data_IF_704315919224
#
_entry.id   IF_704315919224
#
_cell.length_a   1.000
_cell.length_b   1.000
_cell.length_c   1.000
_cell.angle_alpha   90.00
_cell.angle_beta   90.00
_cell.angle_gamma   90.00
#
_symmetry.space_group_name_H-M   'P 1'
#
loop_
_entity.id
_entity.type
_entity.pdbx_description
1 polymer ?
#
# COMPACT_ATOMS: atom_id res chain seq x y z
N UNK A 1 -20.78 -19.04 -2.41
CA UNK A 1 -21.02 -18.15 -3.60
C UNK A 1 -20.87 -18.17 -4.47
N UNK A 2 -19.67 -18.59 -5.04
CA UNK A 2 -19.15 -18.55 -6.53
C UNK A 2 -20.29 -19.41 -7.35
N UNK A 3 -20.89 -20.62 -7.18
CA UNK A 3 -21.57 -21.69 -7.95
C UNK A 3 -22.80 -20.60 -8.50
N UNK A 4 -23.27 -19.46 -7.83
CA UNK A 4 -24.16 -18.46 -8.04
C UNK A 4 -24.27 -17.81 -8.72
N UNK A 5 -22.75 -17.25 -9.57
CA UNK A 5 -22.59 -16.44 -10.25
C UNK A 5 -21.98 -17.86 -11.94
N UNK A 6 -21.61 -18.45 -11.81
CA UNK A 6 -21.19 -19.72 -13.00
C UNK A 6 -22.61 -19.75 -14.40
N UNK A 7 -24.18 -19.91 -13.87
CA UNK A 7 -25.31 -19.73 -14.71
C UNK A 7 -25.28 -18.45 -15.61
N UNK A 8 -25.36 -17.09 -14.53
CA UNK A 8 -25.19 -15.58 -15.72
C UNK A 8 -24.22 -15.53 -16.09
N UNK A 9 -23.08 -15.59 -16.17
CA UNK A 9 -22.05 -15.62 -16.87
C UNK A 9 -21.71 -16.67 -17.76
N UNK A 10 -22.39 -17.74 -18.15
CA UNK A 10 -22.38 -18.66 -19.40
C UNK A 10 -23.36 -17.85 -19.87
N UNK A 11 -24.45 -17.42 -19.65
CA UNK A 11 -26.03 -16.28 -20.07
C UNK A 11 -25.42 -15.14 -20.57
N UNK A 12 -24.35 -14.37 -20.60
CA UNK A 12 -24.02 -13.44 -20.57
C UNK A 12 -22.81 -13.36 -21.40
N UNK A 13 -21.77 -14.09 -21.43
CA UNK A 13 -20.80 -13.77 -21.98
C UNK A 13 -20.87 -14.73 -23.42
N UNK A 14 -22.05 -15.46 -23.26
CA UNK A 14 -22.53 -16.33 -24.60
C UNK A 14 -23.82 -15.88 -25.19
N UNK A 15 -24.35 -15.43 -25.94
CA UNK A 15 -25.13 -14.35 -26.02
C UNK A 15 -26.05 -15.62 -26.68
N UNK A 16 -27.26 -16.51 -26.21
CA UNK A 16 -28.34 -17.71 -27.23
C UNK A 16 -27.43 -18.76 -26.53
N UNK A 17 -26.79 -19.22 -25.79
CA UNK A 17 -26.38 -20.91 -24.96
C UNK A 17 -27.06 -20.84 -24.03
N UNK A 18 -28.04 -19.97 -23.45
CA UNK A 18 -28.52 -20.90 -22.52
C UNK A 18 -29.73 -20.27 -22.64
N UNK A 19 -31.11 -20.46 -22.02
CA UNK A 19 -31.81 -19.95 -21.51
C UNK A 19 -32.23 -19.41 -20.55
N UNK A 20 -33.14 -18.51 -19.50
CA UNK A 20 -32.47 -17.85 -18.45
C UNK A 20 -32.93 -18.72 -16.83
N UNK A 21 -34.04 -19.73 -17.37
CA UNK A 21 -34.32 -20.97 -16.56
C UNK A 21 -32.91 -22.10 -16.54
N UNK A 22 -32.51 -22.52 -17.76
CA UNK A 22 -31.02 -23.06 -17.72
C UNK A 22 -29.75 -22.12 -17.11
N UNK A 23 -29.90 -20.67 -17.64
CA UNK A 23 -28.59 -19.97 -16.26
C UNK A 23 -28.58 -20.37 -14.88
N UNK A 24 -29.92 -20.52 -14.38
CA UNK A 24 -30.38 -20.90 -13.05
C UNK A 24 -29.89 -22.23 -12.28
N UNK A 25 -30.60 -23.44 -13.39
CA UNK A 25 -29.88 -24.74 -13.67
C UNK A 25 -28.65 -24.98 -13.34
N UNK A 26 -27.74 -24.45 -14.02
CA UNK A 26 -25.96 -24.08 -13.99
C UNK A 26 -25.91 -24.04 -12.56
N UNK A 27 -26.35 -22.50 -12.23
CA UNK A 27 -26.01 -21.86 -10.87
C UNK A 27 -26.57 -22.92 -9.70
N UNK A 28 -27.28 -23.39 -9.88
CA UNK A 28 -28.05 -24.49 -8.60
C UNK A 28 -27.03 -25.79 -8.65
N UNK A 29 -27.11 -26.25 -9.63
CA UNK A 29 -25.60 -27.34 -9.96
C UNK A 29 -24.43 -27.31 -9.52
N UNK A 30 -23.91 -26.07 -9.79
CA UNK A 30 -22.83 -25.38 -9.80
C UNK A 30 -22.53 -25.23 -8.13
N UNK A 31 -23.45 -24.58 -7.65
CA UNK A 31 -23.94 -24.86 -6.27
C UNK A 31 -23.53 -25.83 -5.34
N UNK A 32 -24.38 -26.73 -6.16
CA UNK A 32 -24.44 -28.21 -4.98
C UNK A 32 -22.94 -28.86 -4.85
N UNK A 33 -22.13 -28.54 -6.42
CA UNK A 33 -21.04 -29.30 -6.45
C UNK A 33 -19.49 -28.49 -5.81
N UNK A 34 -20.15 -26.97 -5.50
CA UNK A 34 -19.26 -26.48 -4.76
C UNK A 34 -19.47 -27.07 -2.97
N UNK A 35 -20.10 -27.21 -2.59
CA UNK A 35 -20.53 -27.53 -1.14
C UNK A 35 -19.72 -29.04 -0.89
N UNK A 36 -19.34 -29.84 -1.45
CA UNK A 36 -18.89 -30.95 -2.06
C UNK A 36 -18.19 -31.01 -0.95
N UNK A 37 -16.72 -30.53 -1.49
CA UNK A 37 -15.42 -30.31 -0.83
C UNK A 37 -15.93 -30.02 0.66
N UNK A 38 -16.38 -28.60 0.99
CA UNK A 38 -16.72 -28.00 2.19
C UNK A 38 -17.47 -29.28 3.29
N UNK A 39 -18.07 -29.83 2.54
CA UNK A 39 -18.79 -31.57 3.44
C UNK A 39 -17.86 -32.23 3.81
N UNK A 40 -16.92 -32.74 2.78
CA UNK A 40 -16.01 -33.84 3.54
C UNK A 40 -15.12 -33.28 4.02
N UNK A 41 -14.46 -32.03 3.85
CA UNK A 41 -13.35 -31.34 4.83
C UNK A 41 -13.95 -31.28 6.48
N UNK A 42 -15.43 -31.00 6.57
CA UNK A 42 -16.19 -30.54 7.90
C UNK A 42 -16.36 -31.91 8.55
N UNK A 43 -16.98 -33.38 7.69
CA UNK A 43 -17.06 -34.72 7.91
C UNK A 43 -15.63 -35.36 8.70
N UNK A 44 -14.39 -34.52 7.55
CA UNK A 44 -13.73 -35.49 7.98
C UNK A 44 -12.65 -34.77 9.68
N UNK A 45 -12.84 -33.56 9.69
CA UNK A 45 -12.82 -32.76 10.99
C UNK A 45 -13.54 -33.13 11.94
N UNK A 46 -14.86 -32.99 12.17
CA UNK A 46 -15.16 -33.96 12.84
C UNK A 46 -14.93 -35.67 13.30
N UNK A 47 -14.70 -36.17 11.89
CA UNK A 47 -14.48 -38.20 12.13
C UNK A 47 -13.02 -38.25 12.79
N UNK A 48 -11.63 -37.39 12.27
CA UNK A 48 -10.72 -37.86 12.33
C UNK A 48 -9.44 -37.01 13.28
N UNK A 49 -10.25 -35.84 13.79
CA UNK A 49 -9.23 -35.19 14.74
C UNK A 49 -7.63 -34.66 14.29
N UNK A 50 -8.06 -34.81 12.39
CA UNK A 50 -6.50 -34.20 11.94
C UNK A 50 -6.52 -33.04 11.70
N UNK A 51 -5.18 -32.78 13.37
CA UNK A 51 -5.29 -31.19 14.10
C UNK A 51 -4.37 -30.10 13.03
N UNK A 52 -3.69 -30.48 11.95
CA UNK A 52 -3.14 -28.91 11.36
C UNK A 52 -3.32 -29.54 9.63
N UNK A 53 -3.03 -30.46 8.87
CA UNK A 53 -2.72 -30.47 7.52
C UNK A 53 -4.32 -30.35 6.61
N UNK A 54 -5.50 -30.89 7.26
CA UNK A 54 -6.60 -30.55 6.47
C UNK A 54 -6.67 -28.74 7.02
N UNK A 55 -6.30 -28.30 7.80
CA UNK A 55 -6.64 -26.70 7.77
C UNK A 55 -5.95 -25.83 6.74
N UNK A 56 -4.55 -26.24 6.47
CA UNK A 56 -4.31 -25.32 5.40
C UNK A 56 -5.04 -25.77 4.18
N UNK A 57 -5.17 -26.71 3.74
CA UNK A 57 -6.17 -27.06 2.82
C UNK A 57 -7.61 -26.43 2.84
N UNK A 58 -8.01 -26.41 3.54
CA UNK A 58 -9.21 -25.52 4.25
C UNK A 58 -8.53 -24.11 3.52
N UNK A 59 -7.61 -23.76 4.53
CA UNK A 59 -7.57 -22.03 4.24
C UNK A 59 -6.91 -21.68 2.65
N UNK A 60 -6.50 -22.53 2.16
CA UNK A 60 -6.01 -22.02 0.59
C UNK A 60 -7.38 -22.67 -0.40
N UNK A 61 -8.64 -23.20 -0.01
CA UNK A 61 -9.72 -23.24 -0.75
C UNK A 61 -10.60 -22.23 -0.31
N UNK A 62 -11.00 -22.17 0.91
CA UNK A 62 -11.31 -21.16 1.37
C UNK A 62 -10.98 -19.62 0.87
N UNK A 63 -9.88 -19.34 0.63
CA UNK A 63 -9.38 -17.96 -0.01
C UNK A 63 -9.40 -18.11 -1.65
N UNK A 64 -9.01 -19.19 -2.68
CA UNK A 64 -9.38 -19.43 -3.87
C UNK A 64 -11.12 -19.04 -3.99
N UNK A 65 -11.93 -19.80 -3.23
CA UNK A 65 -12.97 -19.48 -3.50
C UNK A 65 -14.01 -18.50 -3.01
N UNK A 66 -13.29 -17.70 -2.23
CA UNK A 66 -13.51 -16.37 -2.26
C UNK A 66 -13.03 -15.07 -3.10
N UNK A 67 -12.21 -15.72 -3.76
CA UNK A 67 -11.55 -14.54 -4.37
C UNK A 67 -11.59 -15.13 -5.98
N UNK A 68 -12.27 -16.01 -6.40
CA UNK A 68 -13.01 -16.46 -7.67
C UNK A 68 -14.12 -16.07 -7.45
N UNK A 69 -15.44 -16.28 -6.18
CA UNK A 69 -16.32 -15.31 -5.96
C UNK A 69 -16.51 -14.17 -6.62
N UNK A 70 -15.44 -12.88 -5.92
CA UNK A 70 -15.82 -11.38 -6.21
C UNK A 70 -15.02 -11.41 -7.12
N UNK A 71 -14.12 -12.29 -8.02
CA UNK A 71 -13.70 -11.50 -9.66
C UNK A 71 -15.42 -12.38 -10.39
N UNK A 72 -15.99 -13.52 -10.03
CA UNK A 72 -17.03 -13.94 -11.03
C UNK A 72 -18.23 -12.82 -10.75
N UNK A 73 -18.42 -12.20 -10.04
CA UNK A 73 -19.62 -11.28 -9.27
C UNK A 73 -18.83 -9.72 -10.35
N UNK A 74 -17.86 -9.72 -10.29
CA UNK A 74 -17.20 -8.21 -10.64
C UNK A 74 -17.70 -8.44 -11.79
N UNK A 75 -17.06 -9.49 -13.30
CA UNK A 75 -17.43 -9.53 -14.18
C UNK A 75 -18.65 -9.88 -14.65
N UNK A 76 -19.46 -10.40 -13.90
CA UNK A 76 -21.25 -10.75 -14.36
C UNK A 76 -21.89 -9.22 -13.82
N UNK A 77 -21.35 -8.83 -13.31
CA UNK A 77 -22.26 -7.30 -12.88
C UNK A 77 -21.45 -5.71 -14.38
N UNK A 78 -20.76 -6.56 -14.42
CA UNK A 78 -19.94 -5.43 -15.82
C UNK A 78 -20.67 -6.12 -16.77
N UNK A 79 -20.48 -7.28 -17.28
CA UNK A 79 -21.27 -7.79 -18.25
C UNK A 79 -22.40 -6.98 -18.29
N UNK A 80 -23.39 -7.11 -17.22
CA UNK A 80 -24.94 -6.88 -17.15
C UNK A 80 -24.58 -4.95 -17.86
N UNK A 81 -23.96 -3.97 -17.51
CA UNK A 81 -23.71 -2.55 -17.49
C UNK A 81 -23.32 -2.53 -18.75
N UNK A 82 -22.17 -3.00 -19.40
CA UNK A 82 -22.07 -2.52 -20.69
C UNK A 82 -21.51 -3.78 -21.65
N UNK A 83 -22.40 -4.92 -22.33
CA UNK A 83 -22.35 -6.14 -23.12
C UNK A 83 -21.21 -5.83 -24.01
N UNK A 84 -21.59 -5.03 -24.62
CA UNK A 84 -20.74 -5.18 -26.31
C UNK A 84 -19.57 -4.55 -25.81
N UNK A 85 -19.09 -3.71 -24.99
CA UNK A 85 -17.76 -3.19 -24.87
C UNK A 85 -16.71 -4.11 -23.80
N UNK A 86 -17.20 -4.68 -22.76
CA UNK A 86 -16.78 -5.71 -22.02
C UNK A 86 -17.03 -7.04 -22.41
N UNK A 87 -17.45 -7.44 -23.42
CA UNK A 87 -16.55 -8.61 -24.56
C UNK A 87 -15.77 -8.35 -25.05
N UNK A 88 -16.08 -7.02 -25.93
CA UNK A 88 -14.77 -6.87 -26.61
C UNK A 88 -13.67 -7.07 -26.42
N UNK A 89 -13.22 -6.51 -25.08
CA UNK A 89 -11.86 -6.63 -24.13
C UNK A 89 -11.90 -8.00 -23.90
N UNK A 90 -12.26 -8.92 -23.77
CA UNK A 90 -11.92 -10.30 -23.89
C UNK A 90 -11.59 -11.14 -24.70
N UNK A 91 -12.18 -10.33 -25.80
CA UNK A 91 -11.23 -10.68 -27.16
C UNK A 91 -10.47 -10.29 -27.38
N UNK A 92 -9.80 -9.10 -27.32
CA UNK A 92 -9.05 -8.39 -27.48
C UNK A 92 -7.95 -8.07 -26.66
N UNK A 93 -7.97 -8.23 -24.90
CA UNK A 93 -6.85 -7.95 -24.01
C UNK A 93 -7.12 -9.20 -23.03
N UNK A 94 -7.40 -10.67 -22.85
CA UNK A 94 -8.46 -11.58 -21.87
C UNK A 94 -7.17 -11.06 -20.77
N UNK A 95 -6.15 -11.04 -20.55
CA UNK A 95 -5.50 -10.38 -19.50
C UNK A 95 -5.96 -8.86 -18.84
N UNK A 96 -6.16 -8.00 -19.58
CA UNK A 96 -6.28 -6.48 -19.75
C UNK A 96 -7.81 -6.74 -18.75
N UNK A 97 -8.75 -7.56 -19.09
CA UNK A 97 -9.89 -7.74 -18.71
C UNK A 97 -10.38 -8.34 -17.50
N UNK A 98 -9.30 -9.27 -16.91
CA UNK A 98 -9.01 -9.45 -15.34
C UNK A 98 -9.41 -8.15 -14.49
N UNK A 99 -8.25 -7.66 -15.32
CA UNK A 99 -7.23 -6.70 -14.26
C UNK A 99 -8.36 -5.66 -14.01
N UNK A 100 -9.11 -5.44 -15.31
CA UNK A 100 -10.00 -4.52 -15.30
C UNK A 100 -11.29 -4.79 -13.68
N UNK A 101 -11.84 -5.90 -14.36
CA UNK A 101 -12.53 -6.51 -13.19
C UNK A 101 -12.23 -6.48 -11.80
N UNK A 102 -10.97 -7.02 -11.61
CA UNK A 102 -10.78 -6.64 -9.96
C UNK A 102 -10.72 -5.78 -9.26
N UNK A 103 -10.18 -4.48 -10.19
CA UNK A 103 -10.00 -2.47 -10.18
C UNK A 103 -11.46 -1.93 -10.41
N UNK A 104 -12.39 -2.95 -10.17
CA UNK A 104 -13.94 -1.92 -10.41
C UNK A 104 -14.59 -2.20 -9.42
N UNK A 105 -15.60 -1.45 -9.25
CA UNK A 105 -16.47 -0.89 -8.00
C UNK A 105 -17.10 -2.32 -7.64
N UNK A 106 -17.46 -3.04 -8.09
CA UNK A 106 -17.91 -4.62 -8.16
C UNK A 106 -17.11 -5.15 -6.92
N UNK A 107 -15.27 -5.28 -7.40
CA UNK A 107 -15.00 -6.04 -6.33
C UNK A 107 -14.51 -5.14 -4.99
N UNK A 108 -13.86 -4.21 -5.17
CA UNK A 108 -13.68 -3.34 -4.00
C UNK A 108 -14.24 -3.33 -2.68
N UNK A 109 -15.58 -2.70 -3.63
CA UNK A 109 -16.28 -2.37 -2.22
C UNK A 109 -17.07 -3.72 -1.38
N UNK A 110 -17.72 -4.12 -1.89
CA UNK A 110 -18.23 -6.24 -1.62
C UNK A 110 -16.97 -6.91 -1.01
N UNK A 111 -15.89 -6.59 -1.15
CA UNK A 111 -14.31 -7.58 -0.15
C UNK A 111 -14.54 -6.32 0.72
N UNK A 112 -13.86 -5.47 0.65
CA UNK A 112 -13.69 -4.56 2.09
C UNK A 112 -14.78 -4.08 2.78
N UNK A 113 -16.13 -4.80 2.28
CA UNK A 113 -17.29 -4.71 3.49
C UNK A 113 -16.63 -6.03 3.98
N UNK A 114 -16.92 -7.44 3.54
CA UNK A 114 -16.77 -8.71 3.84
C UNK A 114 -15.51 -8.65 4.73
N UNK A 115 -14.58 -7.97 4.79
CA UNK A 115 -13.03 -7.52 5.72
C UNK A 115 -14.02 -6.81 6.69
N UNK A 116 -14.91 -5.90 7.12
CA UNK A 116 -14.86 -5.41 7.79
C UNK A 116 -16.28 -5.63 8.47
N UNK A 117 -16.85 -6.77 7.70
CA UNK A 117 -17.60 -7.71 8.87
C UNK A 117 -17.21 -8.58 9.13
N UNK A 118 -16.15 -9.38 8.44
CA UNK A 118 -15.15 -10.97 9.27
C UNK A 118 -14.26 -9.83 10.86
N UNK A 119 -13.56 -8.65 10.28
CA UNK A 119 -13.30 -7.68 11.71
C UNK A 119 -14.06 -7.95 12.78
N UNK A 120 -15.80 -7.27 12.83
CA UNK A 120 -16.74 -6.85 13.73
C UNK A 120 -17.06 -8.66 14.28
N UNK A 121 -17.19 -9.24 13.29
CA UNK A 121 -17.15 -10.88 14.38
C UNK A 121 -16.30 -11.42 14.66
N UNK A 122 -15.10 -11.03 14.53
CA UNK A 122 -13.81 -11.67 14.90
C UNK A 122 -13.29 -10.57 16.10
N UNK A 123 -14.08 -9.71 16.50
CA UNK A 123 -14.11 -8.52 17.61
C UNK A 123 -13.38 -8.65 18.79
N UNK A 124 -14.27 -10.16 19.50
CA UNK A 124 -14.01 -10.09 20.79
C UNK A 124 -12.71 -10.67 20.95
N UNK A 125 -12.10 -11.65 19.75
CA UNK A 125 -11.19 -12.95 20.05
C UNK A 125 -10.09 -11.48 19.59
N UNK A 126 -9.94 -11.02 18.23
CA UNK A 126 -8.58 -9.87 18.19
C UNK A 126 -8.18 -9.30 19.35
N UNK A 127 -6.41 -9.55 19.15
CA UNK A 127 -5.99 -8.66 20.11
C UNK A 127 -5.84 -6.83 19.65
N UNK A 128 -5.80 -5.40 20.22
CA UNK A 128 -5.96 -4.53 19.76
C UNK A 128 -5.10 -3.88 18.70
N UNK A 129 -4.02 -4.14 18.67
CA UNK A 129 -3.15 -4.24 17.09
C UNK A 129 -3.31 -4.71 16.36
N UNK A 130 -3.75 -6.38 16.30
CA UNK A 130 -4.52 -6.84 15.10
C UNK A 130 -5.60 -6.18 15.09
N UNK A 131 -6.49 -5.74 15.61
CA UNK A 131 -7.70 -4.82 15.55
C UNK A 131 -7.35 -3.97 14.88
N UNK A 132 -6.39 -2.97 15.00
CA UNK A 132 -6.00 -1.74 14.37
C UNK A 132 -5.60 -1.81 12.96
N UNK A 133 -4.65 -2.85 12.77
CA UNK A 133 -3.88 -3.55 11.49
C UNK A 133 -4.83 -3.79 10.06
N UNK A 134 -6.31 -4.58 10.71
CA UNK A 134 -6.88 -5.21 10.05
C UNK A 134 -7.87 -4.52 9.78
N UNK A 135 -8.51 -3.07 10.06
CA UNK A 135 -9.10 -2.16 10.01
C UNK A 135 -8.53 -1.33 9.44
N UNK A 136 -7.13 -0.98 9.41
CA UNK A 136 -6.32 -0.43 8.21
C UNK A 136 -6.42 -0.84 7.09
N UNK A 137 -6.41 -2.12 6.87
CA UNK A 137 -5.82 -2.90 5.82
C UNK A 137 -7.52 -2.74 5.01
N UNK A 138 -8.45 -3.02 5.73
CA UNK A 138 -9.58 -3.25 4.71
C UNK A 138 -10.25 -1.35 4.66
N UNK A 139 -10.13 -0.71 5.36
CA UNK A 139 -9.81 0.62 5.57
C UNK A 139 -8.99 1.07 3.95
N UNK A 140 -8.38 0.94 3.83
CA UNK A 140 -7.19 0.77 2.28
C UNK A 140 -7.81 0.42 1.19
N UNK A 141 -8.84 -0.94 1.25
CA UNK A 141 -9.06 -1.60 0.19
C UNK A 141 -10.05 -0.67 -0.07
N UNK A 142 -11.23 -0.38 0.35
CA UNK A 142 -12.14 0.93 0.53
C UNK A 142 -11.90 1.83 -0.12
N UNK A 143 -10.37 2.19 -0.19
CA UNK A 143 -10.31 3.60 -0.85
C UNK A 143 -9.26 3.28 -1.78
N UNK A 144 -9.42 2.42 -2.19
CA UNK A 144 -8.98 2.38 -4.03
C UNK A 144 -9.27 3.14 -4.83
N UNK A 145 -7.93 3.94 -5.52
CA UNK A 145 -9.04 5.25 -6.28
C UNK A 145 -9.50 4.52 -7.43
N UNK A 146 -9.32 3.37 -8.10
CA UNK A 146 -9.85 2.28 -8.95
C UNK A 146 -11.70 2.26 -8.65
N UNK A 147 -11.57 2.24 -7.76
CA UNK A 147 -13.26 1.26 -7.24
C UNK A 147 -14.27 2.31 -8.13
N UNK A 148 -14.21 3.70 -8.18
CA UNK A 148 -14.87 4.36 -8.80
C UNK A 148 -13.60 5.23 -10.32
N UNK A 149 -14.58 5.51 -11.25
CA UNK A 149 -14.12 6.31 -12.38
C UNK A 149 -14.07 7.49 -12.43
N UNK A 150 -14.64 8.37 -10.85
CA UNK A 150 -14.89 9.71 -10.77
C UNK A 150 -13.72 9.95 -10.70
N UNK A 151 -13.15 11.34 -11.32
CA UNK A 151 -12.10 12.20 -10.66
C UNK A 151 -11.88 12.44 -9.46
N UNK A 152 -13.18 12.83 -8.83
CA UNK A 152 -13.35 13.42 -7.73
C UNK A 152 -12.23 12.06 -6.58
N UNK A 153 -12.92 11.22 -7.06
CA UNK A 153 -13.10 9.86 -5.81
C UNK A 153 -11.65 9.22 -6.09
N UNK A 154 -11.15 9.34 -7.57
CA UNK A 154 -9.41 8.78 -7.42
C UNK A 154 -8.76 9.58 -6.95
N UNK A 155 -8.78 11.35 -6.97
CA UNK A 155 -7.72 12.48 -6.22
C UNK A 155 -8.10 12.36 -4.41
N UNK A 156 -9.44 12.49 -4.07
CA UNK A 156 -9.30 12.52 -3.02
C UNK A 156 -9.10 11.37 -2.46
N UNK A 157 -9.16 10.04 -2.69
CA UNK A 157 -8.69 8.19 -2.36
C UNK A 157 -7.24 8.27 -2.08
N UNK A 158 -6.79 8.81 -3.41
CA UNK A 158 -4.99 8.79 -3.35
C UNK A 158 -4.70 9.57 -2.04
N UNK A 159 -4.85 10.89 -1.75
CA UNK A 159 -4.68 11.75 -1.03
C UNK A 159 -5.01 11.19 0.57
N UNK A 160 -6.33 10.53 0.81
CA UNK A 160 -6.41 9.76 2.12
C UNK A 160 -6.59 8.69 2.08
N UNK A 161 -5.85 7.68 1.13
CA UNK A 161 -5.49 6.50 1.66
C UNK A 161 -3.98 6.58 2.01
N UNK A 162 -3.41 7.55 1.49
CA UNK A 162 -1.52 7.71 1.84
C UNK A 162 -1.63 8.32 3.19
N UNK A 163 -2.51 9.25 3.48
CA UNK A 163 -2.40 9.51 4.94
C UNK A 163 -2.81 8.59 5.63
N UNK A 164 -3.75 8.09 5.72
CA UNK A 164 -4.24 6.92 6.26
C UNK A 164 -2.90 5.38 6.75
N UNK A 165 -2.30 5.32 5.38
CA UNK A 165 -0.75 4.87 4.99
C UNK A 165 0.11 5.12 6.35
N UNK A 166 0.64 6.60 6.19
CA UNK A 166 1.32 7.21 7.13
C UNK A 166 1.08 7.16 8.48
N UNK A 167 -0.34 8.12 8.68
CA UNK A 167 -0.49 7.26 10.13
C UNK A 167 -0.30 5.84 10.64
N UNK A 168 -0.39 4.94 9.70
CA UNK A 168 -0.26 3.71 10.18
C UNK A 168 1.11 3.19 10.19
N UNK A 169 1.88 3.85 9.64
CA UNK A 169 3.65 3.68 9.84
C UNK A 169 4.21 4.63 10.92
N UNK A 170 3.53 5.46 11.52
CA UNK A 170 3.77 6.31 12.58
C UNK A 170 3.26 5.39 13.97
N UNK A 171 2.10 4.86 13.37
CA UNK A 171 1.57 3.86 14.65
C UNK A 171 2.38 2.76 14.98
N UNK A 172 3.14 2.02 13.60
CA UNK A 172 3.30 0.65 13.62
C UNK A 172 5.04 0.96 14.37
N UNK A 173 6.21 2.04 13.93
CA UNK A 173 7.17 3.04 14.64
C UNK A 173 6.82 3.42 15.97
N UNK A 174 5.62 3.91 16.37
CA UNK A 174 5.97 4.10 18.02
C UNK A 174 5.28 3.04 18.88
N UNK A 175 4.59 1.91 18.63
CA UNK A 175 4.29 0.20 18.43
C UNK A 175 5.59 -0.34 18.68
N UNK A 176 6.26 -0.47 17.95
CA UNK A 176 7.65 -1.37 17.49
C UNK A 176 8.83 -0.51 18.87
N UNK A 177 8.99 1.15 19.04
CA UNK A 177 9.82 1.56 20.37
C UNK A 177 9.49 1.33 21.29
N UNK A 178 8.46 1.41 21.82
CA UNK A 178 7.56 1.19 23.14
C UNK A 178 7.87 -0.35 23.34
N UNK A 179 7.15 -1.51 22.79
CA UNK A 179 7.18 -2.82 22.95
C UNK A 179 8.57 -3.55 23.06
N UNK A 180 9.11 -3.24 21.80
CA UNK A 180 10.81 -3.52 21.58
C UNK A 180 10.38 -4.95 21.02
N UNK A 181 9.31 -5.88 21.05
CA UNK A 181 8.99 -7.20 20.53
C UNK A 181 8.08 -7.29 20.02
N UNK A 182 7.54 -7.98 18.87
CA UNK A 182 6.49 -8.48 17.98
C UNK A 182 6.72 -10.22 18.04
N UNK A 183 5.37 -10.27 18.11
CA UNK A 183 5.31 -12.09 18.17
C UNK A 183 5.40 -12.34 16.77
N UNK A 184 6.02 -13.29 16.49
CA UNK A 184 6.43 -13.98 14.72
C UNK A 184 5.49 -14.02 13.59
N UNK A 185 4.22 -14.19 14.21
CA UNK A 185 2.59 -14.09 13.27
C UNK A 185 3.07 -12.97 12.38
N UNK A 186 2.77 -11.55 13.93
CA UNK A 186 2.45 -10.16 13.20
C UNK A 186 3.63 -9.64 12.55
N UNK A 187 4.89 -10.45 13.13
CA UNK A 187 5.81 -10.21 12.47
C UNK A 187 6.59 -9.95 11.01
N UNK A 188 5.91 -11.44 10.34
CA UNK A 188 5.70 -11.48 8.89
C UNK A 188 4.66 -11.41 8.44
N UNK A 189 3.72 -11.08 8.84
CA UNK A 189 2.60 -10.35 8.39
C UNK A 189 2.49 -8.96 8.40
N UNK A 190 3.14 -8.49 9.11
CA UNK A 190 3.30 -6.71 8.73
C UNK A 190 4.29 -6.35 7.53
N UNK A 191 5.56 -7.38 7.48
CA UNK A 191 5.98 -7.15 6.17
C UNK A 191 5.54 -7.69 5.00
N UNK A 192 4.54 -8.83 4.45
CA UNK A 192 3.51 -8.52 4.00
C UNK A 192 2.59 -7.71 3.79
N UNK A 193 2.07 -7.36 4.72
CA UNK A 193 1.37 -6.29 4.69
C UNK A 193 1.87 -4.83 3.92
N UNK A 194 3.29 -4.75 4.33
CA UNK A 194 3.97 -3.31 4.00
C UNK A 194 4.80 -3.74 2.46
N UNK A 195 5.18 -4.35 1.84
CA UNK A 195 5.12 -5.35 0.48
C UNK A 195 3.68 -5.06 -0.27
N UNK A 196 2.82 -5.22 -0.15
CA UNK A 196 1.40 -5.02 -0.69
C UNK A 196 1.33 -3.84 -0.54
N UNK A 197 1.58 -2.57 0.45
CA UNK A 197 0.98 -1.61 0.67
C UNK A 197 2.38 -0.82 -0.54
N UNK A 198 3.65 -1.00 -0.73
CA UNK A 198 4.53 -0.88 -1.46
C UNK A 198 3.91 -0.95 -3.38
N UNK A 199 3.85 -2.37 -3.26
CA UNK A 199 3.02 -2.67 -4.58
C UNK A 199 1.56 -2.03 -5.06
N UNK A 200 0.62 -1.68 -3.88
CA UNK A 200 -0.25 -0.85 -4.06
C UNK A 200 0.01 0.85 -4.54
N UNK A 201 0.72 1.43 -3.77
CA UNK A 201 1.16 2.47 -4.35
C UNK A 201 2.28 2.66 -5.37
N UNK A 202 2.90 1.88 -5.60
CA UNK A 202 3.46 1.16 -7.14
C UNK A 202 2.29 1.16 -7.97
N UNK A 203 1.25 0.53 -7.90
CA UNK A 203 0.47 0.81 -8.79
C UNK A 203 -0.15 1.45 -9.33
N UNK A 204 -0.87 2.46 -7.98
CA UNK A 204 -1.43 3.86 -8.38
C UNK A 204 -0.23 4.92 -9.30
N UNK A 205 0.84 4.63 -9.10
CA UNK A 205 1.53 5.55 -9.95
C UNK A 205 1.82 4.73 -11.03
N UNK A 206 1.96 2.77 -11.11
CA UNK A 206 1.90 2.52 -12.77
C UNK A 206 0.35 3.13 -13.34
N UNK A 207 -1.06 3.75 -12.58
CA UNK A 207 -2.34 3.78 -13.29
C UNK A 207 -1.83 5.34 -13.36
N UNK A 208 -1.87 6.17 -13.12
CA UNK A 208 -1.09 7.52 -13.72
C UNK A 208 -0.38 7.77 -14.38
N UNK A 209 0.55 7.12 -14.78
CA UNK A 209 1.82 7.12 -15.96
C UNK A 209 1.67 6.31 -17.19
N UNK A 210 1.54 5.13 -16.98
CA UNK A 210 0.96 4.05 -17.83
C UNK A 210 -0.13 3.62 -18.17
N UNK A 211 -1.34 3.81 -17.70
CA UNK A 211 -2.52 3.60 -17.73
C UNK A 211 -2.61 2.00 -17.62
N UNK A 212 -1.65 1.68 -16.21
CA UNK A 212 -1.82 0.15 -16.26
C UNK A 212 -2.44 -0.38 -14.92
N UNK A 213 -3.78 -0.97 -15.32
CA UNK A 213 -4.29 -1.52 -13.99
C UNK A 213 -3.79 -2.86 -13.39
N UNK A 214 -2.57 -3.73 -14.10
CA UNK A 214 -1.78 -4.80 -13.58
C UNK A 214 -1.64 -4.69 -12.47
N UNK A 215 -0.87 -3.63 -12.42
CA UNK A 215 0.14 -3.90 -10.77
C UNK A 215 -0.66 -3.57 -9.78
N UNK A 216 -1.65 -2.67 -9.52
CA UNK A 216 -3.02 -2.62 -8.66
C UNK A 216 -3.53 -3.75 -8.22
N UNK A 217 -4.33 -4.35 -9.71
CA UNK A 217 -5.32 -5.80 -9.62
C UNK A 217 -4.32 -6.89 -8.72
N UNK A 218 -3.15 -6.74 -9.00
CA UNK A 218 -2.24 -8.00 -8.18
C UNK A 218 -2.24 -7.61 -6.82
N UNK A 219 -1.85 -6.27 -6.34
CA UNK A 219 -1.67 -5.50 -4.96
C UNK A 219 -2.98 -6.01 -3.95
N UNK A 220 -4.23 -5.41 -5.59
CA UNK A 220 -5.74 -5.48 -4.47
C UNK A 220 -5.42 -7.27 -3.94
N UNK A 221 -5.56 -8.30 -4.57
CA UNK A 221 -6.02 -9.71 -4.70
C UNK A 221 -4.85 -10.37 -3.55
N UNK A 222 -3.30 -9.78 -3.82
CA UNK A 222 -2.08 -10.04 -2.74
C UNK A 222 -3.26 -9.71 -1.34
N UNK A 223 -3.32 -8.27 -1.01
CA UNK A 223 -4.18 -7.53 0.10
C UNK A 223 -5.05 -8.47 0.30
N UNK A 224 -6.11 -9.08 -0.12
CA UNK A 224 -6.90 -10.19 0.13
C UNK A 224 -6.24 -11.75 0.78
N UNK A 225 -5.69 -12.24 -0.09
CA UNK A 225 -4.82 -12.86 0.30
C UNK A 225 -4.11 -12.89 1.91
N UNK A 226 -3.81 -11.93 2.17
CA UNK A 226 -2.69 -11.54 3.03
C UNK A 226 -4.11 -11.11 4.36
N UNK A 227 -4.84 -10.37 3.96
CA UNK A 227 -6.27 -10.67 4.94
C UNK A 227 -6.69 -11.77 5.27
N UNK A 228 -6.84 -12.99 4.41
CA UNK A 228 -7.35 -13.99 4.61
C UNK A 228 -6.49 -14.94 5.29
N UNK A 229 -5.47 -15.25 5.08
CA UNK A 229 -4.28 -15.39 5.83
C UNK A 229 -4.42 -15.15 7.12
N UNK A 230 -4.37 -14.20 7.70
CA UNK A 230 -4.54 -13.55 8.91
C UNK A 230 -5.82 -14.02 9.57
N UNK A 231 -6.78 -13.75 9.00
CA UNK A 231 -8.16 -13.70 9.58
C UNK A 231 -8.86 -15.53 9.75
N UNK A 232 -8.54 -16.56 8.98
CA UNK A 232 -8.49 -17.74 8.75
C UNK A 232 -7.59 -18.77 9.95
N UNK A 233 -6.71 -17.92 9.94
CA UNK A 233 -5.66 -18.79 10.89
C UNK A 233 -5.80 -19.24 12.68
N UNK A 234 -5.02 -19.87 13.17
CA UNK A 234 -5.73 -20.94 14.71
C UNK A 234 -5.33 -19.97 15.72
N UNK A 235 -5.15 -18.73 15.46
CA UNK A 235 -4.89 -17.71 16.47
C UNK A 235 -4.53 -16.28 15.88
N UNK A 236 -5.53 -15.28 15.40
CA UNK A 236 -4.70 -13.92 14.33
C UNK A 236 -4.25 -13.45 14.72
N UNK A 237 -2.85 -13.51 14.24
CA UNK A 237 -1.39 -12.06 14.15
C UNK A 237 -0.95 -12.72 15.93
N UNK A 238 -1.37 -13.30 16.60
CA UNK A 238 -1.23 -13.71 18.05
C UNK A 238 0.15 -15.08 18.48
N UNK A 239 0.07 -15.65 17.60
CA UNK A 239 0.86 -16.86 17.53
C UNK A 239 2.63 -16.89 17.37
N UNK A 240 3.30 -17.66 18.00
CA UNK A 240 4.75 -18.01 17.27
C UNK A 240 5.85 -16.92 18.61
N UNK A 241 6.94 -17.36 18.69
CA UNK A 241 7.89 -16.72 19.34
C UNK A 241 8.00 -15.20 19.44
N UNK A 242 8.25 -14.26 20.49
CA UNK A 242 8.52 -13.32 20.05
C UNK A 242 9.98 -12.48 19.37
N UNK A 243 10.07 -11.57 18.75
CA UNK A 243 11.02 -11.63 18.21
C UNK A 243 11.76 -10.12 18.35
N UNK A 244 12.23 -10.01 18.89
CA UNK A 244 12.77 -8.33 19.21
C UNK A 244 13.65 -7.76 17.95
N UNK A 245 13.12 -6.83 17.44
CA UNK A 245 13.16 -5.79 16.45
C UNK A 245 14.58 -5.31 16.48
N UNK A 246 15.22 -4.58 17.05
CA UNK A 246 16.48 -4.22 17.56
C UNK A 246 17.89 -5.28 17.15
N UNK A 247 17.42 -6.87 17.70
CA UNK A 247 18.23 -7.84 17.76
C UNK A 247 18.10 -8.50 16.41
N UNK A 248 16.86 -8.28 15.25
CA UNK A 248 16.83 -9.03 14.10
C UNK A 248 17.44 -8.23 12.84
N UNK A 249 18.70 -8.22 13.02
CA UNK A 249 18.87 -6.95 11.52
C UNK A 249 18.46 -7.44 9.40
N UNK A 250 18.16 -8.69 9.77
CA UNK A 250 17.64 -8.87 8.53
C UNK A 250 15.87 -7.81 8.87
N UNK A 251 14.72 -8.68 9.96
CA UNK A 251 13.77 -8.27 9.76
C UNK A 251 13.37 -6.28 9.78
N UNK A 252 14.31 -6.07 10.58
CA UNK A 252 14.58 -4.43 10.90
C UNK A 252 15.25 -3.94 9.70
N UNK A 253 16.06 -4.62 8.73
CA UNK A 253 16.75 -3.62 7.31
C UNK A 253 15.15 -3.99 6.32
N UNK A 254 14.43 -5.25 6.27
CA UNK A 254 13.50 -5.13 5.39
C UNK A 254 12.33 -4.30 5.89
N UNK A 255 11.76 -4.41 7.19
CA UNK A 255 10.75 -3.61 7.40
C UNK A 255 10.85 -1.84 7.16
N UNK A 256 12.39 -1.34 7.01
CA UNK A 256 12.34 -0.34 7.06
C UNK A 256 12.73 0.31 5.30
N UNK A 257 13.06 -1.13 4.88
CA UNK A 257 13.32 -0.69 3.29
C UNK A 257 11.66 -0.85 2.48
N UNK A 258 10.69 -1.76 3.46
CA UNK A 258 9.43 -1.56 2.56
C UNK A 258 8.43 -0.50 3.12
N UNK A 259 8.66 -0.14 4.22
CA UNK A 259 8.21 1.47 4.44
C UNK A 259 8.89 2.08 3.31
N UNK A 260 10.15 2.30 3.58
CA UNK A 260 10.97 3.30 2.30
C UNK A 260 10.54 3.51 1.06
N UNK A 261 10.66 2.19 0.37
CA UNK A 261 9.38 1.89 -1.02
C UNK A 261 7.87 2.25 -1.18
N UNK A 262 7.39 1.72 0.14
CA UNK A 262 5.96 2.27 0.04
C UNK A 262 5.87 4.10 0.47
N UNK A 263 6.64 4.89 1.11
CA UNK A 263 6.61 6.21 0.94
C UNK A 263 6.94 6.76 0.05
N UNK A 264 8.13 6.08 -0.75
CA UNK A 264 8.84 6.55 -2.01
C UNK A 264 7.57 6.43 -2.93
N UNK A 265 6.77 5.61 -3.51
CA UNK A 265 5.82 5.16 -4.37
C UNK A 265 4.84 6.56 -4.37
N UNK A 266 4.41 6.38 -2.95
CA UNK A 266 3.07 6.89 -2.52
C UNK A 266 3.56 8.55 -2.78
N UNK A 267 5.08 9.32 -2.29
CA UNK A 267 5.30 10.72 -2.71
C UNK A 267 5.26 10.56 -4.44
N UNK A 268 5.55 10.01 -5.00
CA UNK A 268 5.69 10.11 -6.75
C UNK A 268 4.23 10.11 -7.08
N UNK A 269 3.31 9.36 -6.66
CA UNK A 269 2.09 9.44 -7.06
C UNK A 269 1.20 10.32 -6.09
N UNK A 270 1.68 11.24 -5.38
CA UNK A 270 1.46 12.54 -5.06
C UNK A 270 1.73 13.16 -6.04
N UNK A 271 2.64 13.35 -6.41
CA UNK A 271 3.29 14.47 -7.61
C UNK A 271 3.00 14.23 -8.38
N UNK A 272 2.56 13.31 -9.07
CA UNK A 272 1.94 12.65 -10.12
C UNK A 272 0.46 13.49 -10.73
N UNK A 273 0.07 13.34 -9.21
CA UNK A 273 -1.44 14.15 -9.00
C UNK A 273 -1.80 14.87 -8.87
N UNK A 274 -0.51 15.77 -8.27
CA UNK A 274 -1.11 17.14 -8.11
C UNK A 274 -0.41 17.78 -9.39
N UNK A 275 0.41 17.62 -10.26
CA UNK A 275 1.43 18.31 -11.11
C UNK A 275 0.77 17.89 -12.47
N UNK A 276 0.60 16.40 -12.51
CA UNK A 276 -0.41 15.39 -14.00
C UNK A 276 0.84 14.96 -14.51
N UNK A 277 0.29 13.74 -15.41
CA UNK A 277 1.64 12.57 -15.72
C UNK A 277 2.79 13.61 -16.50
N UNK A 278 2.25 14.48 -17.54
CA UNK A 278 3.22 14.82 -18.45
C UNK A 278 4.22 15.80 -17.93
N UNK A 279 3.75 16.61 -16.86
CA UNK A 279 4.30 17.43 -16.84
C UNK A 279 5.47 16.98 -15.91
N UNK A 280 5.03 16.17 -14.50
CA UNK A 280 5.64 15.50 -13.85
C UNK A 280 6.90 14.66 -14.47
N UNK A 281 6.02 13.73 -15.71
CA UNK A 281 7.44 13.05 -16.39
C UNK A 281 8.25 13.40 -17.00
N UNK A 282 8.12 14.73 -17.60
CA UNK A 282 9.26 15.23 -18.81
C UNK A 282 10.08 16.46 -17.14
N UNK A 283 9.61 16.81 -16.39
CA UNK A 283 10.21 17.58 -15.23
C UNK A 283 11.59 16.78 -14.73
N UNK A 284 11.60 15.31 -15.10
CA UNK A 284 12.30 14.20 -14.33
C UNK A 284 13.87 14.41 -15.09
N UNK A 285 13.38 14.60 -16.46
CA UNK A 285 14.50 14.58 -17.76
C UNK A 285 15.01 12.96 -18.29
N UNK A 286 14.02 12.22 -18.01
CA UNK A 286 14.51 10.93 -18.43
C UNK A 286 14.98 10.35 -20.28
N UNK A 287 16.00 9.89 -20.37
CA UNK A 287 16.92 9.63 -21.51
C UNK A 287 15.96 8.87 -22.41
N UNK A 288 15.59 9.07 -23.35
CA UNK A 288 15.21 7.97 -24.32
C UNK A 288 16.44 7.10 -24.74
N UNK A 289 15.60 5.61 -24.81
CA UNK A 289 16.50 4.63 -25.22
C UNK A 289 16.47 4.53 -26.80
N UNK A 290 17.59 4.86 -26.89
CA UNK A 290 18.23 5.06 -27.92
C UNK A 290 19.57 4.54 -28.56
N UNK A 291 20.16 4.25 -29.48
CA UNK A 291 21.34 3.86 -30.09
C UNK A 291 20.96 2.24 -29.71
N UNK A 292 22.81 1.44 -29.46
CA UNK A 292 23.01 0.08 -29.25
C UNK A 292 22.15 -0.61 -28.36
N UNK A 293 21.67 -1.68 -28.36
CA UNK A 293 20.90 -2.24 -26.91
C UNK A 293 22.09 -2.51 -26.05
N UNK A 294 23.35 -2.13 -25.91
CA UNK A 294 24.47 -2.19 -25.38
C UNK A 294 24.45 -0.89 -24.50
N UNK A 295 23.71 -0.11 -24.83
CA UNK A 295 23.38 1.51 -24.21
C UNK A 295 22.50 1.18 -22.98
N UNK A 296 21.76 0.53 -23.26
CA UNK A 296 20.25 0.30 -22.39
C UNK A 296 20.92 0.04 -21.09
N UNK A 297 21.38 -1.01 -20.79
CA UNK A 297 21.63 -1.22 -19.20
C UNK A 297 22.14 0.17 -18.65
N UNK A 298 23.02 0.98 -19.40
CA UNK A 298 23.67 2.52 -18.59
C UNK A 298 22.58 3.54 -18.86
N UNK A 299 21.57 3.35 -19.66
CA UNK A 299 20.20 4.66 -20.13
C UNK A 299 19.44 4.35 -18.62
N UNK A 300 19.13 2.76 -18.52
CA UNK A 300 18.00 2.59 -17.37
C UNK A 300 18.57 2.35 -16.19
N UNK A 301 19.99 2.74 -15.84
CA UNK A 301 20.42 2.55 -14.62
C UNK A 301 20.88 4.03 -14.44
N UNK A 302 21.02 4.99 -14.88
CA UNK A 302 20.68 6.75 -15.39
C UNK A 302 19.33 7.24 -14.68
N UNK A 303 18.59 6.69 -15.66
CA UNK A 303 17.33 7.11 -15.10
C UNK A 303 16.59 6.34 -14.00
N UNK A 304 16.90 5.45 -13.28
CA UNK A 304 16.48 4.93 -12.30
C UNK A 304 16.93 6.11 -11.27
N UNK A 305 18.32 6.06 -11.09
CA UNK A 305 18.66 7.39 -10.17
C UNK A 305 18.72 8.30 -10.42
N UNK A 306 17.69 8.96 -11.47
CA UNK A 306 17.43 10.47 -11.78
C UNK A 306 16.15 10.55 -11.54
N UNK A 307 15.15 9.28 -11.66
CA UNK A 307 14.18 9.31 -10.94
C UNK A 307 13.68 8.80 -9.22
N UNK A 308 14.93 8.37 -8.97
CA UNK A 308 15.00 8.07 -7.73
C UNK A 308 15.09 9.43 -6.62
N UNK A 309 16.20 10.18 -7.61
CA UNK A 309 16.80 11.41 -6.56
C UNK A 309 15.67 12.48 -6.92
N UNK A 310 14.86 12.67 -7.93
CA UNK A 310 13.25 13.33 -8.17
C UNK A 310 12.59 13.25 -6.97
N UNK A 311 12.18 11.91 -6.95
CA UNK A 311 11.05 11.67 -5.90
C UNK A 311 11.75 11.80 -4.72
N UNK A 312 13.10 11.64 -4.71
CA UNK A 312 13.17 11.75 -2.93
C UNK A 312 13.52 13.20 -2.59
N UNK A 313 13.73 14.54 -3.65
CA UNK A 313 13.40 15.54 -3.34
C UNK A 313 12.59 16.26 -3.02
N UNK A 314 11.40 15.40 -3.65
CA UNK A 314 10.06 15.77 -3.81
C UNK A 314 9.55 16.92 -2.46
N UNK A 315 8.08 17.65 -2.15
CA UNK A 315 7.98 17.93 -1.43
C UNK A 315 7.00 16.79 -0.72
N UNK A 316 6.20 16.15 -1.54
CA UNK A 316 5.18 15.41 -0.93
C UNK A 316 5.85 14.47 -0.38
N UNK A 317 7.34 13.69 -0.90
CA UNK A 317 7.66 12.96 -0.16
C UNK A 317 8.09 13.17 1.36
N UNK A 318 8.90 14.17 1.24
CA UNK A 318 9.69 15.32 2.57
C UNK A 318 8.72 15.28 3.34
N UNK A 319 7.36 15.89 3.29
CA UNK A 319 6.40 16.14 3.96
C UNK A 319 5.91 14.82 4.87
N UNK A 320 5.88 13.66 4.10
CA UNK A 320 4.80 12.76 4.81
C UNK A 320 6.62 11.67 5.61
N UNK A 321 7.64 11.43 5.12
CA UNK A 321 8.96 11.37 5.81
C UNK A 321 9.16 12.08 7.23
N UNK A 322 9.12 13.46 6.91
CA UNK A 322 8.54 14.72 7.80
C UNK A 322 7.67 14.57 9.31
N UNK A 323 6.39 13.61 8.33
CA UNK A 323 5.17 13.82 9.64
C UNK A 323 5.70 12.49 10.18
N UNK A 324 6.22 11.22 9.18
CA UNK A 324 6.94 9.75 9.95
C UNK A 324 7.76 10.47 10.98
N UNK A 325 8.95 10.97 10.59
CA UNK A 325 10.56 10.46 11.65
C UNK A 325 10.02 12.11 12.53
N UNK A 326 9.24 13.29 12.12
CA UNK A 326 8.41 14.44 13.56
C UNK A 326 7.60 13.38 14.32
N UNK A 327 6.82 12.45 13.93
CA UNK A 327 6.17 11.86 15.33
C UNK A 327 6.80 11.39 16.22
N UNK A 328 7.64 10.96 15.87
CA UNK A 328 8.46 9.66 16.97
C UNK A 328 9.60 11.00 17.95
N UNK A 329 9.62 12.47 17.59
CA UNK A 329 9.91 13.18 18.09
C UNK A 329 9.04 14.40 18.67
N UNK A 330 8.30 13.87 18.41
CA UNK A 330 6.72 14.58 19.15
C UNK A 330 6.21 13.75 20.26
N UNK A 331 6.62 12.33 20.27
CA UNK A 331 6.19 11.05 21.14
C UNK A 331 7.61 11.31 22.39
N UNK A 332 8.62 11.65 21.75
CA UNK A 332 9.95 11.83 22.58
C UNK A 332 10.02 12.98 23.36
N UNK A 333 9.26 14.38 23.15
CA UNK A 333 9.10 15.74 23.81
C UNK A 333 8.27 15.27 24.94
N UNK A 334 6.78 14.77 24.64
CA UNK A 334 5.84 13.69 25.63
C UNK A 334 6.88 13.34 26.54
N UNK A 335 7.63 12.60 26.62
CA UNK A 335 7.94 11.55 27.49
C UNK A 335 9.41 12.36 27.79
N UNK A 336 9.79 13.43 27.49
CA UNK A 336 11.00 13.82 28.31
C UNK A 336 10.46 14.95 29.55
N UNK A 337 10.98 15.12 30.83
CA UNK A 337 10.69 16.11 31.94
C UNK A 337 11.11 17.37 31.30
N UNK A 338 12.51 17.51 31.30
CA UNK A 338 12.68 18.76 31.24
C UNK A 338 12.02 19.46 30.44
N UNK A 339 11.77 20.92 30.55
CA UNK A 339 11.52 21.73 29.32
C UNK A 339 12.36 22.76 28.48
N UNK A 340 13.17 22.25 28.92
CA UNK A 340 14.83 23.36 28.11
C UNK A 340 15.10 21.51 26.99
N UNK A 341 14.85 20.71 27.31
CA UNK A 341 15.06 19.39 26.29
C UNK A 341 13.90 19.49 25.43
N UNK A 342 12.88 19.72 26.23
CA UNK A 342 11.26 19.93 25.17
C UNK A 342 11.05 20.82 24.33
N UNK A 343 12.25 22.11 24.48
CA UNK A 343 12.26 23.66 23.61
C UNK A 343 13.16 23.01 22.43
N UNK A 344 14.25 22.12 22.76
CA UNK A 344 15.57 22.32 22.06
C UNK A 344 14.69 20.74 20.62
N UNK A 345 14.32 20.13 21.22
CA UNK A 345 13.54 19.03 20.42
C UNK A 345 12.59 20.14 19.40
N UNK A 346 11.99 20.78 20.09
CA UNK A 346 10.60 21.45 19.36
C UNK A 346 11.48 22.48 18.35
N UNK A 347 12.81 23.16 18.44
CA UNK A 347 13.42 23.72 17.71
C UNK A 347 14.06 23.30 16.45
N UNK A 348 14.91 22.02 16.92
CA UNK A 348 15.12 20.94 15.96
C UNK A 348 13.87 20.42 14.83
N UNK A 349 12.47 20.23 15.34
CA UNK A 349 11.66 19.63 14.55
C UNK A 349 11.05 21.01 13.77
N UNK A 350 11.06 21.84 13.73
CA UNK A 350 11.15 23.03 13.49
C UNK A 350 11.79 23.90 12.20
N UNK A 351 12.78 23.28 12.89
CA UNK A 351 14.01 23.66 11.67
C UNK A 351 14.13 22.79 10.93
N UNK A 352 14.09 21.35 11.00
CA UNK A 352 13.90 20.06 10.35
C UNK A 352 13.08 20.97 8.88
N UNK A 353 11.61 20.96 9.55
CA UNK A 353 10.52 21.98 8.61
C UNK A 353 10.71 22.02 7.69
N UNK A 354 11.58 23.58 8.48
CA UNK A 354 11.94 24.65 7.06
C UNK A 354 12.87 24.19 6.64
N UNK A 355 13.77 23.78 6.74
CA UNK A 355 15.02 23.35 6.02
C UNK A 355 14.91 22.65 4.82
N UNK A 356 13.65 21.12 5.07
CA UNK A 356 13.73 19.97 4.57
C UNK A 356 12.05 20.16 3.27
N UNK A 357 11.17 21.07 3.95
CA UNK A 357 9.72 21.20 3.10
C UNK A 357 10.41 22.62 2.50
N UNK A 358 10.92 23.98 3.43
CA UNK A 358 11.27 24.83 1.99
C UNK A 358 12.14 25.45 1.37
N UNK A 359 13.25 25.21 1.81
CA UNK A 359 14.31 25.34 1.33
C UNK A 359 14.78 24.58 0.09
N UNK A 360 14.04 23.39 -0.20
CA UNK A 360 14.46 23.07 -1.65
C UNK A 360 13.80 24.19 -2.65
N UNK A 361 12.70 24.37 -2.22
CA UNK A 361 12.04 25.12 -3.27
C UNK A 361 12.53 26.63 -3.74
N UNK A 362 13.61 27.32 -2.72
CA UNK A 362 14.27 27.94 -2.73
C UNK A 362 15.53 28.35 -3.10
N UNK A 363 16.30 27.05 -3.83
CA UNK A 363 17.78 27.11 -3.71
C UNK A 363 18.69 26.29 -4.71
N UNK A 364 17.77 25.69 -5.29
CA UNK A 364 18.25 24.70 -6.45
C UNK A 364 17.59 25.63 -7.99
N UNK A 365 18.20 26.29 -8.57
CA UNK A 365 18.63 26.45 -9.71
C UNK A 365 19.78 25.32 -10.02
N UNK A 366 19.49 24.36 -10.85
CA UNK A 366 19.96 23.32 -11.52
C UNK A 366 21.65 23.53 -11.18
N UNK A 367 22.43 22.71 -10.89
CA UNK A 367 23.94 21.81 -10.44
C UNK A 367 24.01 20.88 -11.55
N UNK A 368 24.24 21.76 -12.54
CA UNK A 368 24.22 20.48 -14.24
C UNK A 368 25.92 20.34 -14.28
N UNK A 369 26.34 20.45 -12.73
CA UNK A 369 28.51 19.98 -13.03
C UNK A 369 28.41 18.45 -12.29
N UNK A 370 27.63 18.06 -11.40
CA UNK A 370 27.59 16.67 -10.86
C UNK A 370 26.80 15.83 -10.54
N UNK A 371 26.31 14.83 -10.98
CA UNK A 371 24.76 14.50 -11.35
C UNK A 371 24.90 13.42 -9.66
N UNK A 372 25.59 13.21 -8.77
CA UNK A 372 25.51 12.37 -7.48
C UNK A 372 25.70 13.06 -6.18
N UNK A 373 25.95 14.31 -6.30
CA UNK A 373 26.58 14.83 -4.96
C UNK A 373 26.11 15.81 -4.62
N UNK A 374 24.46 15.86 -3.99
CA UNK A 374 23.39 16.68 -3.44
C UNK A 374 22.08 16.58 -3.51
N UNK A 375 22.08 14.86 -3.69
CA UNK A 375 20.68 14.24 -4.19
C UNK A 375 19.99 13.99 -2.56
N UNK A 376 20.46 13.79 -1.45
CA UNK A 376 19.78 14.17 -0.45
C UNK A 376 20.22 14.14 0.58
N UNK A 377 19.14 14.84 1.44
CA UNK A 377 19.75 15.38 3.11
C UNK A 377 21.07 16.27 3.41
N UNK A 378 21.77 16.91 1.93
CA UNK A 378 22.55 17.77 2.77
C UNK A 378 24.14 17.09 2.37
N UNK A 379 23.95 15.40 1.95
CA UNK A 379 25.53 15.12 1.50
C UNK A 379 25.61 16.15 -0.34
N UNK A 380 26.22 17.11 -0.42
CA UNK A 380 26.27 18.11 -1.24
C UNK A 380 25.46 19.20 -1.72
N UNK A 381 24.56 19.59 -1.37
CA UNK A 381 23.70 20.39 -1.56
C UNK A 381 24.77 22.06 -1.48
N UNK A 382 26.03 21.55 -0.89
CA UNK A 382 26.79 22.83 -0.97
C UNK A 382 26.81 23.97 -2.46
N UNK A 383 25.91 24.47 -2.78
CA UNK A 383 25.36 26.36 -2.87
C UNK A 383 25.93 26.86 -1.29
N UNK A 384 26.32 28.34 -2.19
CA UNK A 384 26.93 28.80 -0.45
C UNK A 384 25.52 29.13 -0.21
N UNK A 385 25.83 29.13 1.14
CA UNK A 385 24.52 29.47 1.96
C UNK A 385 23.87 31.01 2.26
N UNK A 386 22.87 30.85 1.96
CA UNK A 386 22.47 32.57 2.14
C UNK A 386 22.60 33.24 3.57
N UNK A 387 23.34 34.00 3.80
CA UNK A 387 23.42 34.71 5.18
C UNK A 387 21.61 34.75 5.91
N UNK A 388 20.51 34.49 4.94
CA UNK A 388 19.51 34.53 5.63
C UNK A 388 19.53 33.65 6.71
N UNK A 389 20.28 32.31 6.62
CA UNK A 389 19.73 31.05 7.10
C UNK A 389 20.55 30.71 7.70
N UNK A 390 21.57 31.87 8.26
CA UNK A 390 22.89 31.62 9.28
C UNK A 390 21.86 32.73 10.61
N UNK A 391 20.69 33.54 10.38
CA UNK A 391 19.80 33.76 11.50
C UNK A 391 19.09 33.24 12.05
N UNK A 392 18.40 32.07 11.57
CA UNK A 392 17.42 31.17 13.03
C UNK A 392 18.44 30.16 13.16
N UNK A 393 19.74 29.62 12.52
CA UNK A 393 20.77 28.64 13.18
C UNK A 393 21.09 29.43 14.51
N UNK A 394 21.45 30.56 14.30
CA UNK A 394 22.06 31.32 15.62
C UNK A 394 20.93 31.74 16.75
N UNK A 395 20.01 31.50 16.25
CA UNK A 395 18.56 32.06 17.14
C UNK A 395 18.86 30.25 17.71
N UNK A 396 19.04 29.54 17.55
CA UNK A 396 18.51 27.98 17.94
C UNK A 396 19.69 27.96 18.85
N UNK A 397 20.76 27.96 18.64
CA UNK A 397 22.17 27.85 19.36
C UNK A 397 21.78 29.67 20.62
N UNK A 398 21.34 30.50 20.52
CA UNK A 398 21.23 31.49 21.60
C UNK A 398 19.98 30.90 21.94
N UNK A 399 18.83 30.29 22.11
CA UNK A 399 17.79 30.02 22.31
C UNK A 399 17.89 28.91 23.67
N UNK A 400 19.08 27.70 22.65
CA UNK A 400 19.01 26.87 23.55
C UNK A 400 20.28 27.08 24.31
N UNK A 401 21.29 28.18 24.90
CA UNK A 401 21.72 28.76 25.60
C UNK A 401 21.38 29.44 26.52
N UNK A 402 20.62 30.47 26.13
CA UNK A 402 19.54 30.68 27.39
C UNK A 402 19.02 29.83 28.35
N UNK A 403 18.31 28.68 27.72
CA UNK A 403 17.52 28.04 28.30
C UNK A 403 18.33 26.87 29.01
N UNK A 404 19.82 27.07 28.62
CA UNK A 404 20.88 26.08 29.71
C UNK A 404 21.07 26.65 30.60
N UNK A 405 20.99 28.28 31.01
CA UNK A 405 21.43 28.64 32.36
C UNK A 405 20.20 29.05 33.18
N UNK A 406 19.13 28.50 32.78
CA UNK A 406 17.85 27.94 33.88
C UNK A 406 17.39 26.84 33.55
#
# INVERSE_FOLDING_TARGET
MTGMFIGPLIYLAIPGSLSVAGAVEVSLAAMTLLVIPALVVFIDDLVERRGERSRGFILVVTAMTVIVDEIMMSVAFNLVMDQEGYLEMLHSNPLGFIWSAISSYWFVFPMALEMLVTIVFMWKELKANAKVVLVVQAALMFLAPTALSSRIWSLATIYISGALMTAFFVYMFEYLYRKQSIKGSLSSYLLLLLLVYGMMMGGIFALLSIRSYALIAIAMVSDMIVYLSASLGPNPLSSGRSRYWIASRTWSFLFLLLVFVAEFFMGAAFDLSYYGSTAFLQSIGLVEFSGSPLSYPGTAFYDFFTFFAHVSLSSWFLVMMGIEMGSLVVFKIRTTRELETRIRLGLMLAAYAVYSIYLPSFLLSNPSSIPFIGWSMGIGSGGSFSLIFLIPILLTYLISGILSYY
#
